data_IF_042205189315
#
_entry.id   IF_042205189315
#
_cell.length_a   1.000
_cell.length_b   1.000
_cell.length_c   1.000
_cell.angle_alpha   90.00
_cell.angle_beta   90.00
_cell.angle_gamma   90.00
#
_symmetry.space_group_name_H-M   'P 1'
#
loop_
_entity.id
_entity.type
_entity.pdbx_description
1 polymer ?
#
# COMPACT_ATOMS: atom_id res chain seq x y z
N UNK A 1 4.87 23.38 10.74
CA UNK A 1 4.17 23.04 9.05
C UNK A 1 3.56 21.82 9.04
N UNK A 2 2.43 22.28 8.74
CA UNK A 2 1.03 21.58 8.56
C UNK A 2 1.58 20.46 7.14
N UNK A 3 1.19 18.84 7.57
CA UNK A 3 0.91 17.80 6.91
C UNK A 3 0.07 18.61 5.74
N UNK A 4 0.34 18.37 4.66
CA UNK A 4 -0.66 18.62 3.50
C UNK A 4 -1.23 17.28 2.48
N UNK A 5 -0.74 16.38 3.05
CA UNK A 5 -0.98 15.24 2.50
C UNK A 5 0.15 14.41 1.83
N UNK A 6 0.18 13.28 1.35
CA UNK A 6 1.07 12.50 0.36
C UNK A 6 0.90 12.74 -0.77
N UNK A 7 1.97 12.72 -1.41
CA UNK A 7 2.09 12.62 -2.91
C UNK A 7 1.08 11.47 -3.60
N UNK A 8 0.56 11.78 -4.70
CA UNK A 8 -0.21 10.98 -5.32
C UNK A 8 0.14 10.72 -6.73
N UNK A 9 0.38 9.15 -7.34
CA UNK A 9 1.00 9.07 -8.64
C UNK A 9 0.01 7.83 -9.23
N UNK A 10 -0.17 8.32 -10.62
CA UNK A 10 -0.65 7.02 -11.03
C UNK A 10 0.10 5.49 -11.63
N UNK A 11 -0.50 4.72 -10.66
CA UNK A 11 0.17 3.18 -10.57
C UNK A 11 -0.96 2.33 -11.75
N UNK A 12 0.42 1.52 -12.43
CA UNK A 12 -0.31 0.75 -13.49
C UNK A 12 -0.20 -0.86 -12.78
N UNK A 13 -1.64 -1.28 -12.88
CA UNK A 13 -2.21 -2.17 -12.34
C UNK A 13 -1.53 -4.05 -13.42
N UNK A 14 -1.52 -4.86 -13.14
CA UNK A 14 -0.93 -5.98 -14.10
C UNK A 14 -1.98 -6.62 -15.62
N UNK A 15 -3.28 -6.05 -14.83
CA UNK A 15 -4.27 -6.21 -15.82
C UNK A 15 -4.22 -4.84 -16.95
N UNK A 16 -3.66 -3.96 -16.38
CA UNK A 16 -3.41 -2.60 -17.37
C UNK A 16 -4.07 -1.94 -16.90
N UNK A 17 -4.89 -2.11 -15.90
CA UNK A 17 -5.83 -0.76 -15.35
C UNK A 17 -4.35 0.04 -14.85
N UNK A 18 -5.40 1.51 -14.65
CA UNK A 18 -4.43 2.76 -13.93
C UNK A 18 -5.49 3.13 -12.81
N UNK A 19 -4.74 2.77 -11.89
CA UNK A 19 -5.19 3.72 -10.44
C UNK A 19 -4.21 4.97 -9.92
N UNK A 20 -4.96 5.62 -8.76
CA UNK A 20 -4.29 6.60 -8.63
C UNK A 20 -3.92 5.98 -7.24
N UNK A 21 -2.62 6.09 -6.72
CA UNK A 21 -1.37 5.52 -5.59
C UNK A 21 -1.06 6.86 -4.52
N UNK A 22 -1.16 6.65 -3.29
CA UNK A 22 0.13 7.48 -2.07
C UNK A 22 1.40 7.08 -2.18
N UNK A 23 1.95 8.14 -2.44
CA UNK A 23 3.40 7.91 -1.86
C UNK A 23 4.53 8.16 -0.97
N UNK A 24 3.61 7.40 0.78
CA UNK A 24 4.35 8.16 1.73
C UNK A 24 5.81 8.28 1.78
N UNK A 25 6.58 8.51 2.38
CA UNK A 25 7.53 8.53 2.72
C UNK A 25 8.24 7.19 3.51
N UNK A 26 7.25 7.23 4.55
CA UNK A 26 7.38 5.41 5.29
C UNK A 26 6.23 4.72 5.36
N UNK A 27 6.32 3.88 5.74
CA UNK A 27 5.55 3.03 5.83
C UNK A 27 5.17 2.09 7.04
N UNK A 28 4.57 2.13 7.95
CA UNK A 28 4.73 1.46 8.84
C UNK A 28 3.27 0.17 9.09
N UNK A 29 4.23 -0.91 9.54
CA UNK A 29 3.26 -2.32 8.83
C UNK A 29 3.23 -3.26 9.65
N UNK A 30 3.37 -2.85 10.96
CA UNK A 30 3.62 -3.71 12.44
C UNK A 30 1.81 -3.77 13.27
N UNK A 31 1.12 -2.39 12.20
CA UNK A 31 0.22 -2.35 13.67
C UNK A 31 -0.83 -3.52 13.72
N UNK A 32 -0.79 -4.18 12.66
CA UNK A 32 -2.07 -5.24 12.74
C UNK A 32 -1.30 -6.86 12.87
N UNK A 33 -0.13 -7.53 12.52
CA UNK A 33 0.42 -8.54 12.69
C UNK A 33 2.07 -8.27 12.18
N UNK A 34 3.26 -8.74 12.65
CA UNK A 34 4.45 -8.97 12.22
C UNK A 34 4.52 -9.86 11.13
N UNK A 35 4.23 -8.77 9.54
CA UNK A 35 4.23 -9.00 8.32
C UNK A 35 5.65 -9.79 7.89
N UNK A 36 6.76 -9.53 8.37
CA UNK A 36 8.15 -10.16 7.44
C UNK A 36 7.79 -11.37 8.38
N UNK A 37 7.27 -11.77 9.68
CA UNK A 37 7.74 -12.89 10.54
C UNK A 37 6.26 -13.95 9.94
N UNK A 38 5.42 -13.35 9.67
CA UNK A 38 4.43 -14.61 9.57
C UNK A 38 3.72 -14.73 7.95
N UNK A 39 4.26 -14.02 7.35
CA UNK A 39 3.92 -13.37 5.48
C UNK A 39 5.19 -13.20 4.46
N UNK A 40 6.06 -13.73 5.04
CA UNK A 40 7.37 -13.21 4.34
C UNK A 40 7.07 -13.74 2.73
N UNK A 41 6.39 -14.47 2.19
CA UNK A 41 6.59 -14.96 0.62
C UNK A 41 5.15 -13.33 0.10
N UNK A 42 4.22 -13.47 1.11
CA UNK A 42 3.22 -12.60 0.93
C UNK A 42 4.01 -10.92 0.56
N UNK A 43 4.91 -10.63 1.33
CA UNK A 43 5.64 -9.41 1.53
C UNK A 43 6.75 -9.24 0.74
N UNK A 44 7.26 -9.99 0.07
CA UNK A 44 8.39 -9.67 -1.16
C UNK A 44 8.00 -9.56 -1.98
N UNK A 45 6.53 -10.48 -2.46
CA UNK A 45 5.64 -10.24 -3.56
C UNK A 45 5.29 -9.26 -3.96
N UNK A 46 5.15 -8.41 -2.58
CA UNK A 46 4.28 -6.69 -2.84
C UNK A 46 5.74 -5.83 -2.85
N UNK A 47 6.75 -6.12 -2.61
CA UNK A 47 7.76 -5.34 -2.67
C UNK A 47 8.83 -5.50 -3.85
N UNK A 48 8.39 -6.73 -4.34
CA UNK A 48 8.91 -7.00 -5.79
C UNK A 48 7.57 -5.87 -7.06
N UNK A 49 6.44 -6.41 -6.64
CA UNK A 49 5.28 -5.35 -7.01
C UNK A 49 5.60 -3.96 -7.21
N UNK A 50 6.35 -3.55 -6.17
CA UNK A 50 6.34 -1.74 -5.74
C UNK A 50 5.18 -1.11 -5.28
N UNK A 51 4.31 -1.66 -5.06
CA UNK A 51 3.00 -1.58 -4.48
C UNK A 51 2.22 -2.58 -3.42
N UNK A 52 1.43 -2.10 -2.73
CA UNK A 52 0.18 -2.80 -2.00
C UNK A 52 -1.24 -2.16 -1.99
N UNK A 53 -1.90 -2.62 -1.95
CA UNK A 53 -3.20 -2.74 -1.89
C UNK A 53 -3.82 -2.66 -0.37
N UNK A 54 -3.81 -1.91 0.16
CA UNK A 54 -3.99 -1.29 1.59
C UNK A 54 -5.84 -1.52 1.82
N UNK A 55 -7.26 -2.00 2.34
CA UNK A 55 -8.20 -2.22 2.69
C UNK A 55 -7.82 -2.11 4.45
N UNK A 56 -9.02 -0.88 4.93
CA UNK A 56 -9.63 -0.76 6.46
C UNK A 56 -10.36 -1.96 6.54
N UNK A 57 -9.74 -1.98 7.70
CA UNK A 57 -10.70 -3.87 8.09
C UNK A 57 -12.00 -3.85 9.25
N UNK A 58 -12.41 -2.32 8.99
CA UNK A 58 -13.69 -1.77 9.68
C UNK A 58 -14.74 -1.37 8.56
N UNK A 59 -13.81 -1.09 7.30
CA UNK A 59 -14.79 -0.29 6.43
C UNK A 59 -14.20 -0.82 5.37
N UNK A 60 -14.75 -1.85 4.42
CA UNK A 60 -14.15 -2.54 3.26
C UNK A 60 -13.92 -1.64 2.06
N UNK A 61 -14.94 -0.76 2.29
CA UNK A 61 -15.07 0.27 0.96
C UNK A 61 -13.87 1.49 0.91
N UNK A 62 -13.22 1.31 2.07
CA UNK A 62 -12.05 2.28 2.24
C UNK A 62 -10.73 1.44 1.81
N UNK A 63 -10.42 1.52 0.49
CA UNK A 63 -9.56 0.77 -0.24
C UNK A 63 -8.19 2.33 -0.74
N UNK A 64 -6.57 1.62 -0.35
CA UNK A 64 -6.11 2.47 -1.17
C UNK A 64 -4.65 2.07 -1.59
N UNK A 65 -4.14 2.40 -2.60
CA UNK A 65 -3.02 1.72 -3.49
C UNK A 65 -1.96 2.71 -2.74
N UNK A 66 -0.55 2.02 -2.24
CA UNK A 66 0.21 2.80 -1.84
C UNK A 66 1.65 2.03 -2.43
N UNK A 67 2.21 2.95 -3.39
CA UNK A 67 3.47 2.80 -3.83
C UNK A 67 4.63 3.30 -2.84
#
# INVERSE_FOLDING_TARGET
MAFRGWETEKLILPDGGVVDSICPVIISASRATDIPAFYPEWFFNRLRAGYVRWTNPFNANQSQYIS
#
